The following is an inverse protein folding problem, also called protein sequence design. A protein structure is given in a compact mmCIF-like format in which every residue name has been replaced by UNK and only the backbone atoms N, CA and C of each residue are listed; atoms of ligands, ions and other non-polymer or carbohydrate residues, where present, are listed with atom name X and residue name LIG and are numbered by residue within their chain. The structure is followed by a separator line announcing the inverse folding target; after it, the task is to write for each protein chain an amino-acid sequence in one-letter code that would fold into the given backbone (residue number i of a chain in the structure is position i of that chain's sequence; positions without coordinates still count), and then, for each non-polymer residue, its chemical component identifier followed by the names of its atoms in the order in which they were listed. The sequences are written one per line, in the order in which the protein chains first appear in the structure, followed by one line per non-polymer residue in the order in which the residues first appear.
data_IF_021618733465
#
_entry.id   IF_021618733465
#
_cell.length_a   1.000
_cell.length_b   1.000
_cell.length_c   1.000
_cell.angle_alpha   90.00
_cell.angle_beta   90.00
_cell.angle_gamma   90.00
#
_symmetry.space_group_name_H-M   'P 1'
#
loop_
_entity.id
_entity.type
_entity.pdbx_description
1 polymer ?
#
# COMPACT_ATOMS: atom_id res chain seq x y z
N UNK A 1 9.24 4.53 -22.63
CA UNK A 1 9.19 2.94 -23.18
C UNK A 1 8.08 1.78 -23.00
N UNK A 2 7.59 2.48 -21.75
CA UNK A 2 6.53 1.81 -21.23
C UNK A 2 5.23 1.90 -22.02
N UNK A 3 4.43 2.56 -22.84
CA UNK A 3 3.39 2.41 -23.27
C UNK A 3 3.37 1.51 -24.63
N UNK A 4 4.85 0.94 -25.39
CA UNK A 4 4.68 -0.10 -26.65
C UNK A 4 4.48 -1.57 -25.94
N UNK A 5 5.36 -1.84 -25.00
CA UNK A 5 4.80 -3.08 -24.17
C UNK A 5 3.54 -3.25 -23.60
N UNK A 6 2.80 -2.65 -22.70
CA UNK A 6 1.08 -2.68 -22.51
C UNK A 6 0.32 -2.26 -23.70
N UNK A 7 0.78 -2.35 -24.88
CA UNK A 7 -0.03 -2.14 -26.73
C UNK A 7 -0.45 -3.47 -26.61
N UNK A 8 1.24 -4.15 -26.13
CA UNK A 8 1.24 -6.10 -27.02
C UNK A 8 1.19 -6.49 -25.82
N UNK A 9 0.90 -6.27 -24.95
CA UNK A 9 0.39 -7.04 -23.56
C UNK A 9 -1.26 -7.20 -23.76
N UNK A 10 -1.97 -5.80 -24.11
CA UNK A 10 -3.12 -5.69 -24.52
C UNK A 10 -3.73 -6.35 -25.51
N UNK A 11 -2.94 -6.89 -26.63
CA UNK A 11 -3.10 -7.46 -27.71
C UNK A 11 -3.02 -8.87 -27.52
N UNK A 12 -1.94 -9.09 -26.73
CA UNK A 12 -2.08 -11.19 -26.66
C UNK A 12 -2.81 -11.38 -25.72
N UNK A 13 -3.64 -10.12 -24.27
CA UNK A 13 -4.53 -10.63 -24.00
C UNK A 13 -5.69 -10.65 -24.13
N UNK A 14 -5.82 -9.80 -25.82
CA UNK A 14 -7.03 -9.66 -26.31
C UNK A 14 -7.61 -11.32 -27.18
N UNK A 15 -6.36 -11.71 -27.91
CA UNK A 15 -7.01 -13.23 -28.55
C UNK A 15 -7.92 -14.05 -27.24
N UNK A 16 -9.15 -13.99 -27.38
CA UNK A 16 -10.38 -14.83 -26.77
C UNK A 16 -10.15 -16.41 -26.79
N UNK A 17 -10.61 -16.87 -26.22
CA UNK A 17 -10.83 -18.47 -25.28
C UNK A 17 -11.29 -18.87 -26.79
N UNK A 18 -11.48 -18.79 -28.22
CA UNK A 18 -12.15 -19.39 -29.20
C UNK A 18 -10.93 -19.68 -29.94
N UNK A 19 -10.07 -19.88 -29.72
CA UNK A 19 -8.71 -20.59 -30.25
C UNK A 19 -8.89 -21.83 -29.96
N UNK A 20 -9.07 -22.16 -28.63
CA UNK A 20 -9.37 -23.54 -28.22
C UNK A 20 -9.49 -24.52 -29.42
N UNK A 21 -8.37 -25.16 -29.64
CA UNK A 21 -8.21 -26.39 -30.40
C UNK A 21 -9.63 -27.16 -30.34
N UNK A 22 -10.13 -26.84 -31.39
CA UNK A 22 -11.77 -27.63 -31.07
C UNK A 22 -11.45 -29.47 -30.79
N UNK A 23 -12.08 -29.75 -29.55
CA UNK A 23 -11.89 -31.57 -29.83
C UNK A 23 -12.68 -31.97 -31.17
N UNK A 24 -11.78 -32.99 -31.22
CA UNK A 24 -12.51 -33.47 -32.67
C UNK A 24 -14.10 -34.35 -31.67
N UNK A 25 -15.16 -34.60 -31.91
CA UNK A 25 -16.34 -35.59 -31.36
C UNK A 25 -15.80 -36.65 -30.99
N UNK A 26 -14.41 -37.38 -31.51
CA UNK A 26 -14.07 -38.67 -30.97
C UNK A 26 -13.26 -38.09 -29.75
N UNK A 27 -12.35 -37.57 -29.56
CA UNK A 27 -11.94 -36.74 -28.62
C UNK A 27 -12.70 -36.65 -27.34
N UNK A 28 -13.85 -35.80 -27.42
CA UNK A 28 -14.53 -36.03 -27.02
C UNK A 28 -15.60 -36.65 -26.06
N UNK A 29 -15.72 -37.76 -27.04
CA UNK A 29 -16.16 -38.86 -26.28
C UNK A 29 -15.48 -39.73 -25.70
N UNK A 30 -14.13 -39.81 -25.70
CA UNK A 30 -12.64 -40.54 -25.28
C UNK A 30 -12.95 -39.84 -23.70
N UNK A 31 -12.81 -38.86 -23.87
CA UNK A 31 -12.45 -37.73 -22.14
C UNK A 31 -13.94 -38.23 -21.55
N UNK A 32 -15.22 -38.31 -22.16
CA UNK A 32 -16.18 -38.85 -21.30
C UNK A 32 -16.16 -40.29 -20.94
N UNK A 33 -15.86 -41.23 -21.40
CA UNK A 33 -15.55 -42.86 -21.25
C UNK A 33 -14.26 -42.74 -20.29
N UNK A 34 -13.26 -41.54 -20.31
CA UNK A 34 -11.98 -41.91 -19.25
C UNK A 34 -13.03 -41.26 -17.66
N UNK A 35 -13.93 -40.47 -17.64
CA UNK A 35 -14.98 -39.65 -16.37
C UNK A 35 -15.56 -40.74 -15.94
N UNK A 36 -16.29 -41.70 -17.13
CA UNK A 36 -16.95 -42.40 -16.35
C UNK A 36 -16.54 -43.79 -15.98
N UNK A 37 -15.17 -44.37 -16.69
CA UNK A 37 -14.17 -45.22 -16.08
C UNK A 37 -13.56 -44.83 -14.69
N UNK A 38 -13.19 -43.87 -14.35
CA UNK A 38 -13.25 -43.14 -13.33
C UNK A 38 -13.68 -43.18 -12.41
N UNK A 39 -15.02 -42.52 -12.17
CA UNK A 39 -16.76 -42.90 -11.45
C UNK A 39 -16.43 -43.83 -11.42
N UNK A 40 -16.50 -45.23 -12.35
CA UNK A 40 -17.01 -46.64 -12.25
C UNK A 40 -15.79 -47.24 -11.11
N UNK A 41 -14.40 -46.89 -11.23
CA UNK A 41 -13.68 -47.05 -10.21
C UNK A 41 -13.31 -46.40 -8.83
N UNK A 42 -13.81 -45.33 -8.85
CA UNK A 42 -14.22 -44.71 -7.59
C UNK A 42 -15.53 -45.50 -6.46
N UNK A 43 -16.93 -46.35 -7.45
CA UNK A 43 -17.70 -46.87 -7.09
C UNK A 43 -17.30 -48.12 -6.36
N UNK A 44 -16.43 -48.95 -7.11
CA UNK A 44 -15.81 -49.98 -7.20
C UNK A 44 -15.03 -50.19 -5.53
N UNK A 45 -13.89 -48.99 -5.52
CA UNK A 45 -13.43 -48.76 -4.31
C UNK A 45 -14.13 -48.81 -3.23
N UNK A 46 -15.31 -47.58 -3.56
CA UNK A 46 -16.17 -47.35 -2.21
C UNK A 46 -16.82 -49.16 -1.60
N UNK A 47 -17.72 -50.20 -2.76
CA UNK A 47 -17.97 -51.31 -2.53
C UNK A 47 -16.76 -51.97 -2.17
N UNK A 48 -15.42 -51.91 -2.48
CA UNK A 48 -14.44 -52.87 -1.66
C UNK A 48 -14.66 -52.43 -0.35
N UNK A 49 -14.09 -50.98 0.11
CA UNK A 49 -13.68 -50.64 1.67
C UNK A 49 -15.47 -51.08 2.16
N UNK A 50 -17.14 -51.05 1.92
CA UNK A 50 -17.37 -51.37 2.84
C UNK A 50 -17.83 -53.03 2.96
N UNK A 51 -17.16 -54.27 2.08
CA UNK A 51 -16.92 -55.55 1.81
C UNK A 51 -16.27 -55.69 3.31
N UNK A 52 -14.52 -54.79 2.67
CA UNK A 52 -13.91 -55.60 4.22
C UNK A 52 -14.06 -54.89 5.56
N UNK A 53 -14.81 -53.23 5.74
CA UNK A 53 -15.11 -53.23 7.01
C UNK A 53 -15.20 -53.92 8.09
N UNK A 54 -16.66 -54.75 8.05
CA UNK A 54 -17.23 -55.87 8.16
C UNK A 54 -16.71 -57.09 8.64
N UNK A 55 -15.38 -57.16 8.07
CA UNK A 55 -14.58 -58.70 8.06
C UNK A 55 -13.19 -58.15 9.20
N UNK A 56 -13.53 -56.78 9.90
CA UNK A 56 -12.05 -56.85 10.33
C UNK A 56 -12.96 -56.30 12.02
N UNK A 57 -14.07 -57.07 12.47
CA UNK A 57 -14.76 -57.08 13.82
C UNK A 57 -14.37 -58.25 14.58
N UNK A 58 -12.42 -58.31 14.61
CA UNK A 58 -12.07 -59.05 15.72
C UNK A 58 -11.77 -57.96 17.25
N UNK A 59 -12.08 -59.14 18.83
CA UNK A 59 -11.99 -58.42 19.05
C UNK A 59 -10.31 -57.72 19.73
N UNK A 60 -10.00 -57.25 19.79
CA UNK A 60 -8.45 -56.79 19.93
C UNK A 60 -8.25 -56.17 21.01
N UNK A 61 -6.99 -56.01 21.80
CA UNK A 61 -7.14 -55.21 22.86
C UNK A 61 -6.55 -53.83 22.73
N UNK A 62 -6.91 -53.27 23.65
CA UNK A 62 -6.99 -51.47 23.28
C UNK A 62 -5.40 -51.37 22.75
N UNK A 63 -4.25 -51.25 23.52
CA UNK A 63 -3.02 -51.31 23.24
C UNK A 63 -2.90 -51.84 21.70
N UNK A 64 -3.10 -53.36 21.43
CA UNK A 64 -3.28 -53.59 19.84
C UNK A 64 -4.26 -52.57 18.94
N UNK A 65 -4.94 -52.74 19.25
CA UNK A 65 -5.95 -51.12 18.74
C UNK A 65 -5.24 -50.27 18.03
N UNK A 66 -4.94 -49.70 18.84
CA UNK A 66 -3.96 -48.28 18.85
C UNK A 66 -2.39 -48.34 17.98
N UNK A 67 -2.28 -50.29 18.28
CA UNK A 67 -0.80 -50.09 17.21
C UNK A 67 -1.26 -49.83 16.07
N UNK A 68 -2.59 -50.69 15.80
CA UNK A 68 -3.04 -51.26 14.36
C UNK A 68 -3.15 -49.94 13.43
N UNK A 69 -3.99 -49.26 14.47
CA UNK A 69 -4.58 -47.96 13.90
C UNK A 69 -3.38 -47.59 13.43
N UNK A 70 -2.02 -46.77 14.40
CA UNK A 70 -1.14 -46.46 13.73
C UNK A 70 -0.37 -46.85 12.59
N UNK A 71 -0.55 -47.85 12.48
CA UNK A 71 -0.15 -48.61 10.87
C UNK A 71 -0.76 -48.60 9.56
N UNK A 72 -1.83 -48.39 10.03
CA UNK A 72 -2.99 -48.26 9.09
C UNK A 72 -3.40 -47.12 8.75
N UNK A 73 -2.90 -45.89 9.21
CA UNK A 73 -2.54 -44.44 8.92
C UNK A 73 -1.37 -44.11 8.50
N UNK A 74 -0.52 -44.40 8.58
CA UNK A 74 0.57 -45.03 8.09
C UNK A 74 0.47 -45.57 6.32
N UNK A 75 0.24 -46.59 6.22
CA UNK A 75 -0.23 -47.03 5.13
C UNK A 75 -1.06 -46.42 4.28
N UNK A 76 -1.98 -45.89 4.89
CA UNK A 76 -2.98 -44.97 4.22
C UNK A 76 -2.31 -43.91 3.72
N UNK A 77 -1.22 -42.58 4.37
CA UNK A 77 -0.81 -41.97 4.23
C UNK A 77 0.44 -42.20 2.94
N UNK A 78 1.00 -43.48 2.84
CA UNK A 78 2.09 -43.85 1.82
C UNK A 78 1.00 -44.80 0.44
N UNK A 79 -0.08 -44.62 0.49
CA UNK A 79 -1.60 -45.36 0.01
C UNK A 79 -1.42 -43.82 -1.02
N UNK A 80 -1.98 -42.86 0.12
CA UNK A 80 -2.20 -41.84 -0.95
C UNK A 80 -0.82 -40.81 -1.27
N UNK A 81 0.47 -41.01 -0.43
CA UNK A 81 1.46 -40.61 -1.40
C UNK A 81 1.71 -40.66 -2.86
N UNK A 82 1.78 -42.21 -2.99
CA UNK A 82 2.11 -43.12 -4.26
C UNK A 82 1.01 -42.60 -5.12
N UNK A 83 -0.24 -42.58 -5.04
CA UNK A 83 -1.15 -42.42 -5.88
C UNK A 83 -0.99 -40.83 -6.74
N UNK A 84 -0.45 -40.09 -5.59
CA UNK A 84 -0.79 -38.40 -5.92
C UNK A 84 0.76 -38.39 -6.51
N UNK A 85 1.57 -39.10 -6.49
CA UNK A 85 2.80 -39.15 -7.35
C UNK A 85 2.78 -39.73 -8.81
N UNK A 86 1.91 -40.55 -8.62
CA UNK A 86 1.32 -41.88 -10.37
C UNK A 86 0.34 -40.66 -10.66
N UNK A 87 -0.15 -40.16 -10.31
CA UNK A 87 -0.83 -38.80 -10.79
C UNK A 87 -0.37 -37.61 -11.32
N UNK A 88 0.16 -37.46 -10.36
CA UNK A 88 1.74 -36.44 -11.02
C UNK A 88 2.56 -36.84 -12.00
N UNK A 89 2.81 -37.94 -12.22
CA UNK A 89 3.82 -38.22 -12.99
C UNK A 89 3.54 -38.49 -14.17
N UNK A 90 1.97 -39.11 -14.19
CA UNK A 90 1.23 -39.31 -15.36
C UNK A 90 0.47 -38.13 -16.26
N UNK A 91 0.21 -37.10 -15.44
CA UNK A 91 0.25 -35.63 -16.22
C UNK A 91 1.54 -34.63 -16.72
N UNK A 92 2.42 -35.05 -16.10
CA UNK A 92 3.39 -34.48 -16.40
C UNK A 92 4.30 -35.35 -17.78
N UNK A 93 4.04 -36.31 -17.82
CA UNK A 93 4.01 -37.22 -19.16
C UNK A 93 3.35 -36.71 -20.50
N UNK A 94 1.70 -36.76 -20.24
CA UNK A 94 0.88 -35.96 -20.74
C UNK A 94 1.17 -34.69 -21.39
N UNK A 95 1.65 -33.77 -19.88
CA UNK A 95 1.56 -32.51 -20.83
C UNK A 95 3.06 -32.49 -21.74
N UNK A 96 4.33 -32.86 -20.87
CA UNK A 96 5.48 -32.59 -21.46
C UNK A 96 5.95 -33.06 -22.65
N UNK A 97 5.54 -34.30 -23.00
CA UNK A 97 5.68 -35.09 -24.10
C UNK A 97 5.49 -34.34 -25.83
N UNK A 98 3.72 -34.16 -25.49
CA UNK A 98 3.56 -33.01 -26.50
C UNK A 98 4.29 -32.00 -26.73
N UNK A 99 4.35 -31.06 -25.40
CA UNK A 99 5.07 -30.09 -25.62
C UNK A 99 6.50 -29.56 -25.92
N UNK A 100 7.69 -30.81 -25.81
CA UNK A 100 8.36 -31.23 -26.53
C UNK A 100 8.33 -31.38 -27.68
N UNK A 101 7.84 -32.42 -28.18
CA UNK A 101 7.61 -32.06 -29.73
C UNK A 101 7.17 -31.60 -30.65
N UNK A 102 5.77 -30.36 -29.52
CA UNK A 102 5.80 -28.95 -30.83
C UNK A 102 7.25 -28.07 -31.04
N UNK A 103 7.94 -28.06 -29.73
CA UNK A 103 9.18 -27.10 -29.76
C UNK A 103 10.29 -27.87 -30.81
N UNK A 104 10.55 -29.07 -30.47
CA UNK A 104 11.94 -29.91 -30.97
C UNK A 104 11.69 -30.89 -32.20
N UNK A 105 10.36 -31.74 -32.45
CA UNK A 105 10.16 -32.45 -33.12
C UNK A 105 9.74 -32.28 -34.64
N UNK A 106 9.17 -30.66 -34.82
CA UNK A 106 9.52 -29.91 -36.02
C UNK A 106 8.67 -30.94 -37.05
N UNK A 107 9.43 -31.34 -38.36
CA UNK A 107 8.77 -32.64 -38.93
C UNK A 107 8.24 -33.58 -38.75
N UNK A 108 8.86 -34.25 -37.57
CA UNK A 108 8.48 -35.47 -36.87
C UNK A 108 7.10 -35.35 -36.13
N UNK A 109 6.40 -34.18 -35.79
CA UNK A 109 5.48 -34.18 -34.58
C UNK A 109 4.48 -33.69 -35.57
N UNK A 110 3.51 -34.60 -34.82
CA UNK A 110 2.04 -35.03 -35.07
C UNK A 110 1.29 -33.37 -35.49
N UNK A 111 0.76 -33.39 -36.53
CA UNK A 111 -0.03 -32.77 -36.89
C UNK A 111 -1.09 -31.67 -35.62
N UNK A 112 -1.60 -32.47 -34.92
CA UNK A 112 -1.98 -31.95 -33.34
C UNK A 112 -0.92 -30.98 -32.85
N UNK A 113 0.19 -31.78 -32.24
CA UNK A 113 1.44 -31.00 -31.78
C UNK A 113 1.93 -29.98 -32.54
N UNK A 114 2.20 -29.71 -33.74
CA UNK A 114 2.36 -28.81 -34.19
C UNK A 114 1.61 -27.38 -34.27
N UNK A 115 0.35 -27.64 -33.38
CA UNK A 115 -0.53 -27.02 -33.69
C UNK A 115 -0.88 -26.38 -32.32
N UNK A 116 -0.22 -26.98 -31.23
CA UNK A 116 0.54 -26.41 -29.70
C UNK A 116 1.41 -25.19 -30.05
N UNK A 117 2.44 -25.29 -31.03
CA UNK A 117 3.39 -23.92 -30.89
C UNK A 117 3.19 -22.93 -30.49
N UNK A 118 2.27 -22.08 -31.40
CA UNK A 118 1.67 -20.70 -31.16
C UNK A 118 0.88 -20.76 -29.48
N UNK A 119 0.67 -21.70 -28.93
CA UNK A 119 -0.11 -21.37 -27.88
C UNK A 119 0.83 -21.86 -26.52
N UNK A 120 2.01 -22.30 -26.83
CA UNK A 120 3.42 -22.48 -26.23
C UNK A 120 4.11 -21.23 -26.62
N UNK A 121 4.42 -20.34 -27.70
CA UNK A 121 4.44 -19.20 -27.47
C UNK A 121 4.16 -17.83 -27.15
N UNK A 122 2.77 -17.88 -26.55
CA UNK A 122 1.68 -17.34 -25.91
C UNK A 122 1.85 -17.33 -24.89
N UNK A 123 1.33 -18.46 -24.32
CA UNK A 123 2.30 -19.15 -22.94
C UNK A 123 3.72 -18.82 -22.22
N UNK A 124 4.46 -18.35 -22.94
CA UNK A 124 5.81 -18.65 -22.54
C UNK A 124 6.06 -16.85 -23.00
N UNK A 125 5.65 -15.79 -23.46
CA UNK A 125 5.41 -14.76 -23.59
C UNK A 125 4.74 -14.18 -22.73
N UNK A 126 3.45 -14.39 -21.96
CA UNK A 126 3.12 -14.43 -20.70
C UNK A 126 3.12 -14.09 -19.89
N UNK A 127 4.00 -15.86 -19.62
CA UNK A 127 4.85 -16.02 -18.55
C UNK A 127 5.74 -14.93 -18.14
N UNK A 128 6.70 -14.79 -19.28
CA UNK A 128 7.89 -13.66 -19.10
C UNK A 128 7.69 -12.21 -18.66
N UNK A 129 6.45 -11.90 -19.17
CA UNK A 129 5.84 -11.05 -18.62
C UNK A 129 4.89 -10.87 -17.36
N UNK A 130 4.43 -11.93 -16.58
CA UNK A 130 3.96 -12.26 -15.59
C UNK A 130 4.78 -11.92 -14.47
N UNK A 131 6.18 -12.30 -14.57
CA UNK A 131 7.21 -12.92 -14.07
C UNK A 131 8.04 -11.85 -13.82
N UNK A 132 8.11 -10.47 -15.33
CA UNK A 132 8.17 -9.49 -14.69
C UNK A 132 7.61 -8.44 -14.02
N UNK A 133 5.94 -8.34 -14.18
CA UNK A 133 5.20 -7.85 -13.38
C UNK A 133 5.53 -8.36 -11.88
N UNK A 134 5.24 -9.34 -11.53
CA UNK A 134 5.84 -9.80 -10.16
C UNK A 134 7.00 -9.61 -9.08
N UNK A 135 7.82 -9.62 -10.08
CA UNK A 135 9.26 -9.21 -9.98
C UNK A 135 9.41 -7.16 -9.59
N UNK A 136 8.71 -6.87 -10.64
CA UNK A 136 8.41 -5.19 -10.45
C UNK A 136 7.36 -4.96 -8.72
N UNK A 137 6.39 -5.82 -8.54
CA UNK A 137 5.86 -5.60 -7.72
C UNK A 137 5.86 -6.12 -6.39
N UNK A 138 7.04 -6.97 -6.18
CA UNK A 138 7.92 -6.94 -5.72
C UNK A 138 8.97 -5.89 -4.61
N UNK A 139 9.23 -5.72 -5.97
CA UNK A 139 10.48 -4.38 -5.64
C UNK A 139 9.16 -3.25 -4.90
N UNK A 140 8.46 -2.77 -5.59
CA UNK A 140 7.56 -1.78 -5.06
C UNK A 140 6.78 -2.20 -3.63
N UNK A 141 6.55 -3.34 -3.63
CA UNK A 141 5.88 -3.96 -1.98
C UNK A 141 7.21 -3.09 -0.74
N UNK A 142 8.69 -3.80 -1.20
CA UNK A 142 9.91 -3.45 -0.38
C UNK A 142 10.34 -1.85 -0.44
N UNK A 143 10.02 -1.37 -1.43
CA UNK A 143 10.28 0.36 -1.29
C UNK A 143 9.66 0.86 -0.62
N UNK A 144 7.89 0.57 -0.46
CA UNK A 144 6.65 1.11 0.19
C UNK A 144 6.96 0.77 1.29
N UNK A 145 7.68 -0.70 1.87
CA UNK A 145 7.96 -0.87 3.26
C UNK A 145 8.89 -0.38 4.09
N UNK A 146 9.78 -0.03 3.14
CA UNK A 146 11.46 0.86 3.15
C UNK A 146 10.60 2.03 4.05
N UNK A 147 9.83 2.94 2.85
CA UNK A 147 9.24 4.41 3.20
C UNK A 147 8.73 4.53 4.09
N UNK A 148 7.90 3.33 4.43
CA UNK A 148 7.01 3.33 6.02
C UNK A 148 7.53 2.89 7.13
N UNK A 149 8.52 2.73 7.06
CA UNK A 149 9.22 2.30 8.31
C UNK A 149 10.38 3.90 8.49
N UNK A 150 10.96 4.35 7.38
CA UNK A 150 11.26 6.11 7.77
C UNK A 150 10.73 6.46 8.05
N UNK A 151 8.87 6.96 7.31
CA UNK A 151 8.16 7.59 7.93
C UNK A 151 7.65 7.66 9.36
N UNK A 152 7.66 6.63 10.08
CA UNK A 152 7.41 5.98 11.38
C UNK A 152 8.88 6.94 12.03
N UNK A 153 10.41 6.32 12.13
CA UNK A 153 11.19 7.09 12.51
C UNK A 153 11.52 8.17 12.77
N UNK A 154 10.83 9.33 11.35
CA UNK A 154 10.92 10.73 10.90
C UNK A 154 9.79 10.91 12.26
N UNK A 155 8.39 10.38 12.15
CA UNK A 155 7.18 10.86 12.94
C UNK A 155 7.99 10.85 14.39
N UNK A 156 8.63 9.46 14.58
CA UNK A 156 9.25 9.08 16.35
C UNK A 156 10.42 10.69 16.57
N UNK A 157 11.26 11.12 15.67
CA UNK A 157 12.05 11.87 15.68
C UNK A 157 10.98 13.85 16.02
N UNK A 158 10.39 13.60 15.43
CA UNK A 158 9.35 14.80 14.88
C UNK A 158 8.75 15.00 16.68
N UNK A 159 8.03 13.77 17.02
CA UNK A 159 7.59 13.69 18.37
C UNK A 159 8.61 14.19 19.55
N UNK A 160 9.82 13.27 19.53
CA UNK A 160 10.63 14.09 20.27
C UNK A 160 11.42 15.25 20.38
N UNK A 161 11.54 15.96 19.02
CA UNK A 161 11.91 17.26 18.94
C UNK A 161 10.63 18.46 19.27
N UNK A 162 9.67 18.12 19.14
CA UNK A 162 8.77 18.50 19.48
C UNK A 162 8.23 18.64 21.13
N UNK A 163 8.35 17.44 21.99
CA UNK A 163 8.63 17.54 22.64
C UNK A 163 9.93 17.98 23.94
N UNK A 164 10.82 18.44 22.90
CA UNK A 164 11.68 19.08 23.84
C UNK A 164 11.70 20.67 23.08
N UNK A 165 11.03 21.03 22.22
CA UNK A 165 10.55 22.29 21.94
C UNK A 165 9.44 23.06 22.99
N UNK A 166 8.51 21.50 23.92
CA UNK A 166 7.66 22.29 24.68
C UNK A 166 8.15 22.15 25.72
N UNK A 167 9.10 21.31 26.18
CA UNK A 167 10.08 22.01 27.66
C UNK A 167 10.97 23.48 27.46
N UNK A 168 11.16 23.29 26.03
CA UNK A 168 12.41 24.84 26.16
C UNK A 168 11.30 25.96 25.93
N UNK A 169 10.07 26.11 25.41
CA UNK A 169 8.88 26.51 25.53
C UNK A 169 8.40 27.28 26.42
N UNK A 170 8.23 26.34 27.45
CA UNK A 170 7.92 26.20 28.82
C UNK A 170 8.67 27.05 29.83
N UNK A 171 9.97 26.54 29.48
CA UNK A 171 11.08 27.34 30.23
C UNK A 171 11.15 28.61 30.02
N UNK A 172 11.25 29.13 28.36
CA UNK A 172 11.23 30.45 27.97
C UNK A 172 9.95 31.64 28.91
N UNK A 173 8.68 30.38 28.84
CA UNK A 173 7.97 31.43 29.04
C UNK A 173 8.06 31.55 30.72
N UNK A 174 8.69 30.41 31.93
CA UNK A 174 8.82 30.60 33.19
C UNK A 174 9.83 31.95 33.35
N UNK A 175 11.06 31.64 32.51
CA UNK A 175 12.01 33.06 32.92
C UNK A 175 11.34 34.70 32.40
N UNK A 176 10.31 34.25 31.34
CA UNK A 176 9.34 35.76 30.92
C UNK A 176 8.29 35.73 32.21
N UNK A 177 7.69 34.93 32.44
CA UNK A 177 7.14 34.93 33.97
C UNK A 177 7.79 35.77 35.34
N UNK A 178 9.00 34.96 35.43
CA UNK A 178 9.88 35.67 36.86
C UNK A 178 10.73 37.08 36.31
N UNK A 179 10.61 37.43 34.97
CA UNK A 179 11.14 38.84 34.75
C UNK A 179 9.72 40.01 34.92
N UNK A 180 8.70 39.46 34.85
CA UNK A 180 7.63 40.05 34.77
C UNK A 180 7.42 40.33 36.29
N UNK A 181 6.92 39.32 37.07
CA UNK A 181 7.01 39.43 38.48
C UNK A 181 7.53 39.86 39.21
N UNK A 182 8.81 40.03 38.71
CA UNK A 182 9.81 41.11 39.60
C UNK A 182 9.26 42.50 39.76
N UNK A 183 9.05 42.73 41.06
CA UNK A 183 8.46 44.23 41.25
C UNK A 183 9.22 45.33 41.22
N UNK A 184 10.22 45.20 40.96
CA UNK A 184 11.20 46.60 40.29
C UNK A 184 10.87 46.29 39.40
N UNK A 185 10.96 45.38 38.20
CA UNK A 185 10.52 45.43 36.87
C UNK A 185 9.51 45.81 36.41
N UNK A 186 8.58 45.67 37.16
CA UNK A 186 7.07 46.00 36.95
C UNK A 186 6.79 47.74 37.33
N UNK A 187 6.87 47.88 38.23
CA UNK A 187 7.48 49.69 39.08
C UNK A 187 8.13 50.28 37.97
N UNK A 188 9.07 49.96 37.16
CA UNK A 188 9.70 50.46 36.06
C UNK A 188 9.32 51.04 35.00
N UNK A 189 7.80 49.56 34.58
CA UNK A 189 7.47 49.46 33.14
C UNK A 189 6.68 50.30 33.32
N UNK A 190 5.60 50.89 34.70
CA UNK A 190 4.30 51.34 34.92
C UNK A 190 4.94 53.10 35.21
N UNK A 191 6.19 53.29 35.78
CA UNK A 191 6.44 54.56 35.65
C UNK A 191 7.00 55.33 34.16
N UNK A 192 7.03 54.14 33.59
CA UNK A 192 7.62 54.25 31.65
C UNK A 192 6.23 54.76 31.10
N UNK A 193 5.17 54.22 31.39
CA UNK A 193 3.90 53.76 31.21
C UNK A 193 3.46 55.53 31.42
N UNK A 194 3.07 55.82 32.47
CA UNK A 194 2.77 56.91 33.24
C UNK A 194 3.63 58.26 32.08
N UNK A 195 5.24 58.35 32.52
CA UNK A 195 5.90 58.94 31.51
C UNK A 195 5.23 59.35 30.41
N UNK A 196 5.35 58.19 29.63
CA UNK A 196 5.23 58.14 28.33
C UNK A 196 3.43 58.72 27.87
N UNK A 197 2.18 58.48 29.10
CA UNK A 197 1.13 59.19 28.54
C UNK A 197 1.16 60.35 28.82
N UNK A 198 2.30 61.37 30.01
CA UNK A 198 1.78 62.34 30.21
C UNK A 198 2.83 63.09 28.96
N UNK A 199 4.18 62.60 28.10
CA UNK A 199 4.69 62.74 27.10
C UNK A 199 3.33 62.88 25.92
N UNK A 200 2.49 62.11 25.89
CA UNK A 200 1.44 62.41 24.55
C UNK A 200 0.80 63.38 25.13
N UNK A 201 0.36 63.38 26.47
CA UNK A 201 -0.83 64.71 26.41
C UNK A 201 0.05 65.78 26.45
N UNK A 202 1.45 66.25 26.70
CA UNK A 202 1.99 67.77 26.79
C UNK A 202 2.07 67.34 25.28
N UNK A 203 2.52 66.41 24.52
CA UNK A 203 2.64 66.49 22.87
C UNK A 203 1.55 66.92 22.41
N UNK A 204 -0.20 66.54 22.53
CA UNK A 204 -1.45 66.89 22.08
C UNK A 204 -1.48 67.89 22.45
N UNK A 205 -1.51 68.74 23.74
CA UNK A 205 -1.39 70.11 24.11
C UNK A 205 -0.26 70.95 23.33
N UNK A 206 0.68 70.71 23.10
CA UNK A 206 1.10 71.49 22.34
C UNK A 206 1.07 71.29 20.64
N UNK A 207 0.86 70.37 20.12
CA UNK A 207 0.17 70.40 18.98
C UNK A 207 -1.43 70.81 18.82
N UNK A 208 -1.84 71.26 19.27
CA UNK A 208 -3.30 71.88 19.63
C UNK A 208 -2.63 73.60 19.93
N UNK A 209 -2.30 73.97 20.58
CA UNK A 209 -1.57 75.31 20.68
C UNK A 209 -1.07 75.48 19.20
N UNK A 210 -0.54 74.95 18.76
CA UNK A 210 0.59 74.98 17.52
C UNK A 210 -0.63 75.31 16.24
N UNK A 211 -1.31 74.23 16.07
CA UNK A 211 -2.34 74.73 15.31
C UNK A 211 -3.09 75.61 15.64
N UNK A 212 -4.00 76.19 16.53
CA UNK A 212 -4.54 77.02 16.98
C UNK A 212 -3.92 78.21 16.64
N UNK A 213 -2.65 78.74 16.75
CA UNK A 213 -1.97 79.76 16.67
C UNK A 213 -1.74 79.66 14.62
N UNK A 214 -1.19 78.84 14.34
CA UNK A 214 -1.08 78.80 13.03
C UNK A 214 -2.34 79.06 12.24
N UNK A 215 -3.33 78.45 12.96
CA UNK A 215 -5.29 78.97 12.41
C UNK A 215 -5.53 79.96 12.25
N UNK A 216 -5.51 80.88 13.41
CA UNK A 216 -5.46 82.03 14.14
C UNK A 216 -4.74 82.92 13.20
N UNK A 217 -3.62 82.87 12.96
CA UNK A 217 -2.82 83.82 12.38
C UNK A 217 -2.86 84.58 11.08
N UNK A 218 -3.55 83.91 10.28
CA UNK A 218 -4.14 84.36 8.85
C UNK A 218 -3.33 83.93 7.71
N UNK A 219 -2.45 82.92 8.31
CA UNK A 219 -1.45 82.47 6.94
C UNK A 219 -2.66 81.15 6.72
N UNK A 220 -1.72 80.78 5.05
CA UNK A 220 -2.71 80.43 4.27
C UNK A 220 -2.39 78.65 4.22
N UNK A 221 -2.58 78.03 5.64
CA UNK A 221 -1.49 76.52 6.02
C UNK A 221 -1.85 75.72 5.22
N UNK A 222 -3.61 75.66 4.93
CA UNK A 222 -4.24 74.45 3.16
C UNK A 222 -3.05 75.06 2.30
N UNK A 223 -2.83 75.65 2.07
CA UNK A 223 -1.65 74.90 0.53
C UNK A 223 -0.48 74.89 0.77
N UNK A 224 0.28 75.01 1.96
CA UNK A 224 1.57 74.65 2.41
C UNK A 224 1.30 73.08 3.34
N UNK A 225 2.12 71.69 2.37
CA UNK A 225 1.93 70.46 3.05
C UNK A 225 2.24 70.81 4.34
N UNK A 226 3.43 71.48 4.65
CA UNK A 226 3.91 71.42 6.20
C UNK A 226 3.01 71.58 7.03
N UNK A 227 2.68 72.93 6.38
CA UNK A 227 1.73 73.20 8.23
C UNK A 227 0.30 72.94 7.95
N UNK A 228 -0.60 72.11 6.43
CA UNK A 228 -1.48 70.94 6.71
C UNK A 228 -1.25 70.56 7.60
N UNK A 229 -0.08 69.14 7.52
CA UNK A 229 0.37 68.54 8.27
C UNK A 229 -0.01 68.62 10.08
N UNK A 230 0.61 69.96 10.14
CA UNK A 230 0.69 70.51 11.44
C UNK A 230 -1.04 70.47 11.94
N UNK A 231 -1.51 71.40 11.22
CA UNK A 231 -2.88 72.00 11.52
C UNK A 231 -3.90 70.22 11.73
N UNK A 232 -3.67 69.47 10.95
CA UNK A 232 -4.65 68.39 11.09
C UNK A 232 -4.49 67.42 11.73
N UNK A 233 -5.27 67.56 12.89
CA UNK A 233 -4.67 65.62 13.31
C UNK A 233 -5.11 64.55 12.77
N UNK A 234 -4.23 63.99 11.93
CA UNK A 234 -4.01 62.79 11.73
C UNK A 234 -4.31 61.50 13.10
N UNK A 235 -5.13 61.92 13.69
CA UNK A 235 -5.80 60.76 15.54
C UNK A 235 -7.05 60.65 14.07
N UNK A 236 -6.63 59.64 13.68
CA UNK A 236 -7.84 58.26 13.22
C UNK A 236 -7.92 57.45 14.64
N UNK A 237 -8.61 57.69 15.62
CA UNK A 237 -9.19 57.08 16.38
C UNK A 237 -9.36 55.53 16.01
N UNK A 238 -8.72 54.93 15.90
CA UNK A 238 -8.81 53.74 15.85
C UNK A 238 -8.82 53.03 17.75
N UNK A 239 -10.17 53.19 17.66
CA UNK A 239 -10.84 52.34 19.00
C UNK A 239 -11.33 51.14 18.54
#
# INVERSE_FOLDING_TARGET
MSSSTDIAFADLASHRSGDAIPFYETEGQILELWDQLNELRLEQALLEAETTVPLMQQPLTDEEMDSQVTIAEKECLEARATYLLKQSVVEDVLIVDPVLKAVHSGLNATPTERALHPLIDRRDTLEIAHTNLSSTLQTLLKEAAMLSADSIRAMEKNRALTATLLVLAEKVQAQRDEIIMDPRFSAQLDGLRIDAATARQRWRIMKSVVAAVIAGSGVDWARDDTLRDLVLDDENEAD
#
